data_IF_361375963013
#
_entry.id   IF_361375963013
#
_cell.length_a   1.000
_cell.length_b   1.000
_cell.length_c   1.000
_cell.angle_alpha   90.00
_cell.angle_beta   90.00
_cell.angle_gamma   90.00
#
_symmetry.space_group_name_H-M   'P 1'
#
loop_
_entity.id
_entity.type
_entity.pdbx_description
1 polymer ?
#
# COMPACT_ATOMS: atom_id res chain seq x y z
N UNK A 1 -3.96 4.54 -17.67
CA UNK A 1 -3.42 3.99 -19.04
C UNK A 1 -2.75 2.62 -18.04
N UNK A 2 -3.00 1.86 -18.45
CA UNK A 2 -2.62 0.40 -17.62
C UNK A 2 -1.31 0.07 -18.03
N UNK A 3 -0.54 0.62 -16.99
CA UNK A 3 0.48 -0.13 -16.08
C UNK A 3 0.91 -1.43 -15.95
N UNK A 4 0.56 -2.14 -17.29
CA UNK A 4 1.33 -3.69 -17.22
C UNK A 4 2.72 -4.33 -17.25
N UNK A 5 3.56 -2.85 -16.46
CA UNK A 5 5.14 -3.29 -16.46
C UNK A 5 4.84 -4.50 -14.93
N UNK A 6 6.06 -5.35 -14.99
CA UNK A 6 6.61 -6.11 -14.40
C UNK A 6 7.30 -5.47 -13.08
N UNK A 7 7.49 -4.15 -13.40
CA UNK A 7 8.20 -2.95 -12.17
C UNK A 7 7.15 -2.32 -12.45
N UNK A 8 6.67 -1.35 -10.95
CA UNK A 8 6.77 -0.34 -11.11
C UNK A 8 6.80 0.97 -11.54
N UNK A 9 6.40 1.82 -11.79
CA UNK A 9 7.34 3.12 -12.91
C UNK A 9 7.90 4.19 -11.54
N UNK A 10 7.15 4.01 -9.84
CA UNK A 10 7.77 4.87 -9.07
C UNK A 10 9.19 4.30 -8.83
N UNK A 11 9.78 2.85 -9.55
CA UNK A 11 11.48 2.85 -8.67
C UNK A 11 12.48 3.03 -10.24
N UNK A 12 11.64 3.19 -11.46
CA UNK A 12 12.29 3.41 -12.51
C UNK A 12 13.87 4.26 -12.61
N UNK A 13 13.95 5.48 -11.80
CA UNK A 13 15.14 6.18 -10.99
C UNK A 13 15.74 5.45 -10.18
N UNK A 14 15.13 4.62 -9.56
CA UNK A 14 16.25 3.86 -8.67
C UNK A 14 17.07 2.60 -9.60
N UNK A 15 15.91 1.88 -10.08
CA UNK A 15 16.97 0.89 -11.32
C UNK A 15 17.57 1.42 -12.16
N UNK A 16 17.11 2.48 -12.84
CA UNK A 16 18.49 3.51 -13.77
C UNK A 16 19.50 3.33 -13.08
N UNK A 17 19.73 3.99 -11.88
CA UNK A 17 20.65 4.02 -10.95
C UNK A 17 21.65 2.84 -10.48
N UNK A 18 21.10 1.83 -10.49
CA UNK A 18 21.74 0.76 -9.84
C UNK A 18 22.26 0.19 -11.24
N UNK A 19 21.44 0.16 -12.45
CA UNK A 19 22.02 -0.22 -13.85
C UNK A 19 23.52 0.57 -13.68
N UNK A 20 23.63 1.51 -13.64
CA UNK A 20 24.81 2.16 -14.03
C UNK A 20 25.94 2.21 -13.31
N UNK A 21 25.46 1.92 -12.23
CA UNK A 21 26.76 1.30 -10.98
C UNK A 21 27.03 0.41 -11.29
N UNK A 22 25.79 -0.76 -11.48
CA UNK A 22 26.65 -2.15 -12.09
C UNK A 22 27.47 -2.32 -13.06
N UNK A 23 26.85 -1.29 -14.22
CA UNK A 23 27.74 -0.95 -15.73
C UNK A 23 29.71 -0.50 -15.24
N UNK A 24 29.36 0.33 -13.95
CA UNK A 24 30.31 1.18 -13.61
C UNK A 24 31.35 -0.09 -12.98
N UNK A 25 30.81 -0.75 -12.02
CA UNK A 25 31.50 -1.95 -10.96
C UNK A 25 31.98 -2.67 -12.24
N UNK A 26 31.79 -3.25 -13.34
CA UNK A 26 32.10 -4.23 -14.36
C UNK A 26 33.02 -3.76 -15.29
N UNK A 27 33.30 -2.33 -15.69
CA UNK A 27 34.44 -1.65 -16.01
C UNK A 27 35.74 -1.53 -15.68
N UNK A 28 35.46 -1.26 -13.74
CA UNK A 28 36.03 -0.77 -13.42
C UNK A 28 36.94 -2.31 -12.62
N UNK A 29 36.14 -3.09 -12.71
CA UNK A 29 36.24 -4.70 -11.92
C UNK A 29 36.18 -4.42 -10.57
N UNK A 30 35.37 -3.86 -10.00
CA UNK A 30 35.18 -3.16 -8.06
C UNK A 30 34.08 -3.31 -8.16
N UNK A 31 33.91 -4.86 -7.29
CA UNK A 31 33.05 -5.12 -6.03
C UNK A 31 31.36 -5.25 -7.11
N UNK A 32 31.45 -5.97 -8.25
CA UNK A 32 30.78 -6.18 -8.80
C UNK A 32 29.51 -7.25 -8.89
N UNK A 33 29.98 -8.06 -7.43
CA UNK A 33 28.95 -8.80 -7.02
C UNK A 33 28.52 -8.16 -5.80
N UNK A 34 28.55 -7.14 -5.25
CA UNK A 34 27.77 -5.97 -4.45
C UNK A 34 26.96 -5.36 -5.01
N UNK A 35 27.01 -4.51 -6.50
CA UNK A 35 26.40 -4.18 -6.90
C UNK A 35 25.41 -4.81 -7.51
N UNK A 36 25.51 -5.95 -8.11
CA UNK A 36 24.71 -7.04 -8.89
C UNK A 36 23.60 -7.34 -7.35
N UNK A 37 23.51 -7.68 -6.24
CA UNK A 37 23.11 -8.10 -5.07
C UNK A 37 22.30 -6.82 -4.86
N UNK A 38 22.49 -5.67 -4.82
CA UNK A 38 22.27 -4.00 -4.95
C UNK A 38 20.95 -3.91 -6.18
N UNK A 39 21.30 -4.67 -7.40
CA UNK A 39 20.50 -4.60 -8.18
C UNK A 39 19.11 -4.86 -8.22
N UNK A 40 19.45 -6.39 -8.11
CA UNK A 40 18.69 -7.81 -7.91
C UNK A 40 17.72 -7.33 -6.43
N UNK A 41 18.13 -6.83 -5.60
CA UNK A 41 17.46 -5.77 -4.12
C UNK A 41 16.44 -4.82 -4.46
N UNK A 42 16.79 -3.70 -5.81
CA UNK A 42 16.33 -2.46 -6.31
C UNK A 42 15.13 -3.15 -7.25
N UNK A 43 15.38 -4.59 -7.70
CA UNK A 43 14.11 -5.12 -8.67
C UNK A 43 12.97 -5.41 -7.61
N UNK A 44 13.65 -6.46 -6.61
CA UNK A 44 12.33 -7.04 -5.97
C UNK A 44 11.90 -5.90 -5.06
N UNK A 45 12.15 -4.97 -4.52
CA UNK A 45 11.92 -3.54 -3.76
C UNK A 45 10.03 -2.99 -4.60
N UNK A 46 10.65 -2.77 -6.24
CA UNK A 46 9.70 -2.07 -6.94
C UNK A 46 9.39 -3.23 -8.04
N UNK A 47 9.19 -4.19 -7.16
CA UNK A 47 8.05 -5.48 -8.38
C UNK A 47 6.61 -5.06 -8.26
N UNK A 48 5.89 -5.27 -9.50
CA UNK A 48 4.58 -5.06 -9.39
C UNK A 48 3.98 -6.31 -9.97
N UNK A 49 3.69 -7.13 -9.42
CA UNK A 49 2.71 -8.39 -9.83
C UNK A 49 1.67 -7.94 -10.22
N UNK A 50 1.41 -8.89 -11.32
CA UNK A 50 0.13 -8.88 -11.82
C UNK A 50 -0.97 -9.74 -10.66
N UNK A 51 -2.18 -8.80 -9.95
CA UNK A 51 -2.94 -9.83 -9.57
C UNK A 51 -4.52 -9.38 -9.75
N UNK A 52 -5.13 -10.35 -9.81
CA UNK A 52 -6.64 -10.27 -10.13
C UNK A 52 -7.17 -10.61 -8.79
N UNK A 53 -8.79 -9.87 -8.69
CA UNK A 53 -9.49 -9.80 -7.30
C UNK A 53 -9.83 -10.83 -7.37
N UNK A 54 -9.59 -11.68 -5.53
CA UNK A 54 -9.81 -12.83 -5.22
C UNK A 54 -11.81 -13.24 -5.70
N UNK A 55 -12.59 -11.93 -5.53
CA UNK A 55 -13.61 -11.69 -5.70
C UNK A 55 -14.38 -10.56 -6.57
N UNK A 56 -15.56 -10.88 -7.23
CA UNK A 56 -15.87 -9.72 -8.56
C UNK A 56 -17.32 -9.23 -7.55
N UNK A 57 -17.64 -9.78 -6.02
CA UNK A 57 -18.69 -9.43 -5.59
C UNK A 57 -18.92 -7.92 -5.31
N UNK A 58 -19.48 -7.63 -5.33
CA UNK A 58 -19.76 -5.69 -4.67
C UNK A 58 -19.33 -5.43 -3.32
N UNK A 59 -20.20 -6.53 -2.54
CA UNK A 59 -20.22 -6.71 -0.47
C UNK A 59 -18.41 -6.70 -0.58
N UNK A 60 -17.97 -7.56 -1.34
CA UNK A 60 -16.52 -8.08 -0.99
C UNK A 60 -15.31 -6.69 -0.37
N UNK A 61 -14.59 -6.80 0.33
CA UNK A 61 -13.69 -5.87 0.76
C UNK A 61 -12.74 -6.22 0.47
N UNK A 62 -11.58 -5.90 -0.11
CA UNK A 62 -9.99 -6.71 -0.75
C UNK A 62 -9.26 -5.81 0.02
N UNK A 63 -7.54 -6.73 0.22
CA UNK A 63 -6.41 -5.58 0.97
C UNK A 63 -6.15 -4.83 -0.06
N UNK A 64 -5.80 -3.75 0.59
CA UNK A 64 -5.30 -2.67 -0.32
C UNK A 64 -3.90 -2.63 -0.33
N UNK A 65 -3.38 -3.62 -0.13
CA UNK A 65 -1.63 -3.83 -0.13
C UNK A 65 -1.62 -5.25 0.45
N UNK A 66 0.10 -5.90 0.23
CA UNK A 66 0.88 -6.65 0.90
C UNK A 66 1.04 -6.70 2.10
N UNK A 67 0.93 -7.23 3.19
CA UNK A 67 1.98 -7.40 4.34
C UNK A 67 1.12 -7.69 5.69
N UNK A 68 1.16 -7.51 6.98
CA UNK A 68 0.62 -7.99 8.25
C UNK A 68 -0.14 -7.71 8.85
N UNK A 69 -1.39 -8.04 8.62
CA UNK A 69 -2.75 -7.46 10.19
C UNK A 69 -1.93 -6.57 11.40
N UNK A 70 -1.88 -5.89 11.94
CA UNK A 70 -1.08 -5.51 13.17
C UNK A 70 -2.14 -5.43 14.31
N UNK A 71 -3.24 -4.88 13.90
CA UNK A 71 -4.65 -4.70 14.34
C UNK A 71 -5.51 -4.32 13.95
N UNK A 72 -6.93 -4.68 14.58
CA UNK A 72 -7.78 -4.39 14.15
C UNK A 72 -8.90 -4.30 15.58
N UNK A 73 -9.67 -2.80 15.38
CA UNK A 73 -10.18 -2.37 16.44
C UNK A 73 -11.57 -1.52 16.01
N UNK A 74 -12.23 -0.85 16.44
CA UNK A 74 -13.22 -0.28 16.39
C UNK A 74 -12.62 1.74 16.56
N UNK A 75 -12.57 2.20 15.51
CA UNK A 75 -12.37 3.78 15.46
C UNK A 75 -13.39 4.78 15.22
N UNK A 76 -13.48 6.29 15.89
CA UNK A 76 -14.33 7.13 15.11
C UNK A 76 -13.82 7.78 13.93
N UNK A 77 -14.10 8.42 12.86
CA UNK A 77 -13.78 9.19 12.44
C UNK A 77 -14.96 9.79 11.87
N UNK A 78 -14.38 11.44 12.21
CA UNK A 78 -15.67 12.43 11.69
C UNK A 78 -17.31 12.48 12.11
N UNK A 79 -17.43 11.71 13.93
CA UNK A 79 -18.46 11.61 14.68
C UNK A 79 -19.08 9.90 14.25
N UNK A 80 -18.77 9.33 12.81
CA UNK A 80 -19.11 7.72 12.89
C UNK A 80 -18.01 6.68 13.05
N UNK A 81 -18.74 5.86 13.23
CA UNK A 81 -17.91 4.71 14.50
C UNK A 81 -17.25 3.23 13.05
N UNK A 82 -16.43 3.26 12.66
CA UNK A 82 -15.82 2.23 11.60
C UNK A 82 -15.30 1.04 12.36
N UNK A 83 -15.17 -0.29 11.63
CA UNK A 83 -13.66 -0.81 12.11
C UNK A 83 -13.26 -0.97 11.52
N UNK A 84 -11.81 -0.77 11.97
CA UNK A 84 -10.37 -0.24 11.45
C UNK A 84 -9.50 -1.75 11.45
N UNK A 85 -9.22 -1.91 10.22
CA UNK A 85 -7.85 -3.01 9.69
C UNK A 85 -6.62 -2.64 9.71
N UNK A 86 -5.57 -2.20 10.65
CA UNK A 86 -4.25 -2.22 10.13
C UNK A 86 -3.79 -3.17 9.78
N UNK A 87 -3.00 -2.89 8.90
CA UNK A 87 -1.79 -3.93 7.80
C UNK A 87 -0.19 -2.94 8.15
N UNK A 88 0.44 -3.48 8.42
CA UNK A 88 2.25 -3.45 8.21
C UNK A 88 2.21 -3.84 6.73
N UNK A 89 3.01 -3.04 5.66
CA UNK A 89 3.74 -3.17 4.94
C UNK A 89 5.28 -2.88 5.33
N UNK A 90 5.96 -3.71 4.41
CA UNK A 90 7.26 -3.32 5.20
C UNK A 90 8.32 -3.50 3.70
N UNK A 91 9.24 -3.13 3.59
CA UNK A 91 9.76 -2.81 2.18
C UNK A 91 10.44 -4.40 1.30
N UNK A 92 10.14 -5.31 2.22
CA UNK A 92 10.13 -6.69 1.51
C UNK A 92 9.13 -6.99 0.63
N UNK A 93 7.54 -6.59 1.28
CA UNK A 93 6.52 -6.54 0.49
C UNK A 93 6.10 -6.26 -0.46
N UNK A 94 5.28 -6.47 -1.23
CA UNK A 94 4.88 -5.43 -2.37
C UNK A 94 3.78 -4.18 -2.15
N UNK A 95 4.99 -3.35 -2.44
CA UNK A 95 3.99 -2.07 -2.03
C UNK A 95 3.39 -1.02 -2.81
N UNK A 96 2.57 -2.15 -3.86
CA UNK A 96 1.55 -1.41 -5.02
C UNK A 96 0.62 -1.69 -4.53
N UNK A 97 0.21 -0.43 -4.08
CA UNK A 97 -1.72 -0.02 -3.26
C UNK A 97 -2.85 -0.24 -4.19
N UNK A 98 -4.10 -0.81 -3.60
CA UNK A 98 -4.74 -1.56 -4.76
C UNK A 98 -6.09 -0.61 -4.35
N UNK A 99 -7.19 -1.06 -5.02
CA UNK A 99 -8.51 -0.12 -4.51
C UNK A 99 -8.81 -1.80 -3.93
N UNK A 100 -9.82 -1.30 -2.89
CA UNK A 100 -10.38 -2.37 -2.04
C UNK A 100 -11.87 -2.88 -2.68
N UNK A 101 -12.55 -1.94 -3.08
CA UNK A 101 -13.81 -2.61 -3.46
C UNK A 101 -14.27 -1.41 -4.92
N UNK A 102 -15.00 -1.84 -5.65
CA UNK A 102 -15.54 -0.53 -6.48
C UNK A 102 -15.69 0.90 -5.49
N UNK A 103 -14.57 1.74 -5.83
CA UNK A 103 -14.68 2.89 -5.18
C UNK A 103 -15.04 4.38 -6.38
N UNK A 104 -16.19 5.22 -5.53
CA UNK A 104 -16.16 6.71 -6.45
C UNK A 104 -15.41 7.71 -5.30
N UNK A 105 -14.03 7.47 -5.99
CA UNK A 105 -13.29 8.91 -4.62
C UNK A 105 -13.62 10.37 -4.42
N UNK A 106 -14.24 10.60 -3.69
CA UNK A 106 -14.41 11.75 -3.33
C UNK A 106 -13.68 12.44 -2.81
N UNK A 107 -12.41 12.79 -1.94
CA UNK A 107 -11.34 13.38 -1.41
C UNK A 107 -10.45 12.53 -1.14
N UNK A 108 -8.93 13.30 -1.51
CA UNK A 108 -7.42 12.48 -1.34
C UNK A 108 -6.94 13.70 -0.53
N UNK A 109 -7.10 13.69 0.68
CA UNK A 109 -6.08 14.34 1.86
C UNK A 109 -5.13 14.00 2.07
N UNK A 110 -3.91 14.81 2.14
CA UNK A 110 -2.34 14.72 2.05
C UNK A 110 -2.01 15.50 3.28
N UNK A 111 -1.18 14.96 3.81
CA UNK A 111 -0.28 15.86 5.00
C UNK A 111 0.63 15.47 4.92
N UNK A 112 1.58 16.65 4.84
CA UNK A 112 3.16 16.16 5.04
C UNK A 112 3.24 15.67 6.90
N UNK A 113 4.26 15.52 6.80
CA UNK A 113 4.72 14.61 8.42
C UNK A 113 6.43 14.35 8.43
N UNK A 114 6.84 14.09 9.07
CA UNK A 114 8.04 12.94 9.86
C UNK A 114 8.14 11.74 9.41
N UNK A 115 9.52 11.26 8.95
CA UNK A 115 9.19 9.92 9.23
C UNK A 115 9.86 8.63 9.92
N UNK A 116 9.16 8.78 11.37
CA UNK A 116 9.57 7.91 11.99
C UNK A 116 9.30 6.41 11.94
N UNK A 117 9.43 6.12 12.75
CA UNK A 117 10.13 4.29 13.34
C UNK A 117 8.47 4.13 13.10
N UNK A 118 8.11 2.81 12.39
CA UNK A 118 6.42 2.21 12.93
C UNK A 118 6.15 1.59 13.73
N UNK A 119 7.20 1.42 14.62
CA UNK A 119 6.82 0.79 16.02
C UNK A 119 7.26 2.40 17.25
N UNK A 120 7.14 3.61 16.95
CA UNK A 120 7.12 4.83 17.84
C UNK A 120 5.61 4.81 17.91
N UNK A 121 5.46 4.75 19.22
CA UNK A 121 4.14 5.10 19.60
C UNK A 121 3.29 6.79 19.00
N UNK A 122 3.97 7.86 18.39
CA UNK A 122 3.79 8.91 17.58
C UNK A 122 3.55 8.52 15.84
N UNK A 123 4.12 7.76 15.51
CA UNK A 123 4.41 7.47 14.48
C UNK A 123 3.52 7.54 13.00
N UNK A 124 1.95 7.12 14.25
CA UNK A 124 0.40 7.35 13.65
C UNK A 124 0.48 8.72 13.16
N UNK A 125 1.03 9.53 14.28
CA UNK A 125 0.17 11.03 14.35
C UNK A 125 1.17 12.02 13.44
N UNK A 126 2.36 11.79 13.43
CA UNK A 126 3.64 12.74 13.16
C UNK A 126 4.13 12.23 11.27
N UNK A 127 3.80 11.45 11.00
CA UNK A 127 4.49 10.19 9.89
C UNK A 127 3.16 11.22 8.75
N UNK A 128 3.73 11.39 7.48
CA UNK A 128 2.90 11.66 6.32
C UNK A 128 1.92 10.60 6.14
N UNK A 129 1.07 11.07 5.78
CA UNK A 129 0.02 10.31 5.52
C UNK A 129 -0.85 11.22 4.47
N UNK A 130 -2.08 10.35 3.98
CA UNK A 130 -2.19 10.16 2.63
C UNK A 130 -4.17 9.37 3.04
N UNK A 131 -4.88 10.45 2.95
CA UNK A 131 -6.54 9.69 3.11
C UNK A 131 -7.42 9.56 2.01
N UNK A 132 -8.00 8.54 1.66
CA UNK A 132 -8.62 8.46 0.52
C UNK A 132 -10.04 8.38 0.89
N UNK A 133 -11.18 8.98 0.90
CA UNK A 133 -12.58 8.85 1.09
C UNK A 133 -13.31 8.24 -0.26
N UNK A 134 -14.11 7.27 -0.11
CA UNK A 134 -14.89 6.78 -1.10
C UNK A 134 -16.22 7.34 -1.08
N UNK A 135 -16.83 7.68 -1.69
CA UNK A 135 -18.15 8.14 -1.37
C UNK A 135 -19.29 6.91 -1.62
N UNK A 136 -19.63 6.25 -2.71
CA UNK A 136 -20.23 4.64 -2.34
C UNK A 136 -20.41 4.12 -1.54
N UNK A 137 -19.78 3.70 -0.62
CA UNK A 137 -19.31 2.42 -0.08
C UNK A 137 -19.06 2.75 2.07
N UNK A 138 -18.60 4.24 1.90
CA UNK A 138 -18.49 4.29 2.95
C UNK A 138 -17.43 4.05 3.56
N UNK A 139 -16.32 3.94 2.30
CA UNK A 139 -14.86 3.45 3.26
C UNK A 139 -13.78 3.96 2.60
N UNK A 140 -13.06 4.46 3.83
CA UNK A 140 -11.72 5.11 4.34
C UNK A 140 -10.43 4.59 4.01
N UNK A 141 -9.59 4.38 3.26
CA UNK A 141 -7.97 3.75 3.17
C UNK A 141 -6.98 5.20 3.53
N UNK A 142 -6.50 4.77 4.80
CA UNK A 142 -5.60 5.91 5.35
C UNK A 142 -4.48 5.28 5.13
N UNK A 143 -3.42 5.72 4.58
CA UNK A 143 -2.04 5.74 4.08
C UNK A 143 -0.95 6.46 5.18
N UNK A 144 0.26 5.97 5.83
CA UNK A 144 1.01 6.32 6.44
C UNK A 144 2.39 5.65 6.10
N UNK A 145 3.11 6.90 6.11
CA UNK A 145 4.74 6.64 6.11
C UNK A 145 5.48 5.95 7.22
N UNK A 146 6.36 5.48 7.07
CA UNK A 146 7.49 4.68 8.15
C UNK A 146 8.73 5.24 7.26
N UNK A 147 10.08 4.82 8.56
CA UNK A 147 11.68 5.22 8.32
C UNK A 147 11.68 5.32 7.01
N UNK A 148 11.50 4.11 6.23
CA UNK A 148 12.20 3.84 5.03
C UNK A 148 11.35 4.61 3.82
N UNK A 149 10.52 5.24 4.07
CA UNK A 149 9.79 6.18 3.07
C UNK A 149 9.41 7.45 3.50
N UNK A 150 9.30 8.42 2.73
CA UNK A 150 9.42 10.04 2.76
C UNK A 150 7.97 10.36 1.96
N UNK A 151 7.98 9.08 0.71
CA UNK A 151 6.69 9.78 -0.04
C UNK A 151 5.76 8.70 -0.32
N UNK A 152 4.03 8.92 -0.43
CA UNK A 152 2.94 8.19 -0.90
C UNK A 152 2.57 8.55 -2.35
N UNK A 153 2.83 7.63 -2.94
CA UNK A 153 2.65 7.79 -4.80
C UNK A 153 1.39 7.78 -4.96
N UNK A 154 0.45 8.27 -5.12
CA UNK A 154 -1.25 8.04 -5.51
C UNK A 154 -1.42 8.50 -6.56
N UNK A 155 -2.33 7.87 -7.63
CA UNK A 155 -2.40 8.27 -8.67
C UNK A 155 -4.39 9.26 -8.73
N UNK A 156 -4.31 10.18 -9.28
CA UNK A 156 -5.42 10.69 -9.28
C UNK A 156 -6.66 10.42 -10.03
N UNK A 157 -7.24 9.21 -9.48
CA UNK A 157 -8.33 8.42 -10.16
C UNK A 157 -9.63 9.03 -9.18
N UNK A 158 -11.15 9.21 -10.15
CA UNK A 158 -12.47 9.59 -9.52
C UNK A 158 -13.24 8.55 -9.64
N UNK A 159 -12.74 7.02 -10.26
CA UNK A 159 -13.36 6.05 -10.38
C UNK A 159 -12.30 4.97 -10.50
N UNK A 160 -12.34 3.88 -9.48
CA UNK A 160 -11.57 3.12 -9.70
C UNK A 160 -12.61 1.56 -9.31
N UNK A 161 -11.89 0.22 -10.20
CA UNK A 161 -12.28 -0.93 -9.81
C UNK A 161 -12.14 -1.69 -8.84
N UNK A 162 -12.65 -2.65 -7.85
CA UNK A 162 -11.78 -3.33 -7.71
C UNK A 162 -10.36 -4.04 -7.73
N UNK A 163 -9.67 -4.10 -6.83
CA UNK A 163 -8.13 -4.75 -7.19
C UNK A 163 -7.21 -3.77 -7.94
N UNK A 164 -7.45 -2.53 -8.87
CA UNK A 164 -7.39 -1.70 -9.55
C UNK A 164 -6.11 -1.08 -8.45
N UNK A 165 -5.35 -0.54 -9.43
CA UNK A 165 -4.02 -0.06 -8.75
C UNK A 165 -3.97 1.35 -8.80
N UNK A 166 -3.79 1.73 -7.76
CA UNK A 166 -4.00 3.47 -6.83
C UNK A 166 -2.79 3.95 -6.61
N UNK A 167 -1.95 3.47 -6.90
CA UNK A 167 -0.40 3.82 -5.43
C UNK A 167 0.67 3.01 -5.27
N UNK A 168 1.63 3.65 -4.46
CA UNK A 168 2.57 3.31 -4.22
C UNK A 168 3.08 3.46 -2.78
N UNK A 169 3.76 2.57 -1.81
CA UNK A 169 4.02 2.69 -0.69
C UNK A 169 5.36 1.90 -0.52
N UNK A 170 6.73 1.98 -0.15
CA UNK A 170 7.56 1.25 0.19
C UNK A 170 8.07 0.73 1.77
N UNK A 171 7.10 1.64 2.47
CA UNK A 171 7.45 0.68 3.55
C UNK A 171 6.17 1.75 4.68
N UNK A 172 5.17 1.34 5.05
CA UNK A 172 4.47 2.17 6.04
C UNK A 172 3.26 1.24 6.55
N UNK A 173 2.14 1.97 7.02
CA UNK A 173 0.88 1.19 7.80
C UNK A 173 -0.17 1.36 6.86
N UNK A 174 -0.85 0.79 6.36
CA UNK A 174 -2.47 0.82 5.45
C UNK A 174 -3.57 0.64 6.48
N UNK A 175 -4.51 1.90 6.98
CA UNK A 175 -5.48 1.66 7.74
C UNK A 175 -6.77 1.22 6.68
N UNK A 176 -7.69 0.68 7.00
CA UNK A 176 -9.13 0.59 5.96
C UNK A 176 -9.87 0.43 7.13
N UNK A 177 -10.72 1.60 7.17
CA UNK A 177 -11.57 2.05 7.56
C UNK A 177 -12.97 1.80 6.90
N UNK A 178 -13.87 0.41 7.73
CA UNK A 178 -15.00 0.08 7.39
C UNK A 178 -16.34 0.23 8.06
N UNK A 179 -17.80 0.01 7.65
CA UNK A 179 -18.73 -0.06 8.62
C UNK A 179 -19.03 -0.63 9.06
N UNK A 180 -19.37 -1.05 10.19
CA UNK A 180 -19.43 -1.34 11.13
C UNK A 180 -20.15 -2.83 11.06
N UNK A 181 -20.95 -3.34 10.07
CA UNK A 181 -21.95 -4.25 9.73
C UNK A 181 -20.74 -4.75 8.86
N UNK A 182 -19.44 -4.71 8.59
CA UNK A 182 -18.42 -5.45 8.17
C UNK A 182 -18.13 -6.44 8.78
N UNK A 183 -18.60 -7.73 8.33
CA UNK A 183 -18.36 -8.89 8.79
C UNK A 183 -16.61 -9.51 8.21
N UNK A 184 -15.53 -9.18 8.83
CA UNK A 184 -14.08 -9.46 9.07
C UNK A 184 -13.87 -10.96 9.10
N UNK A 185 -13.08 -11.06 7.99
CA UNK A 185 -12.61 -12.91 8.40
C UNK A 185 -11.17 -13.02 9.01
N UNK A 186 -10.18 -11.86 8.81
CA UNK A 186 -9.31 -11.60 9.57
C UNK A 186 -8.86 -11.50 10.97
N UNK A 187 -7.50 -12.09 11.25
CA UNK A 187 -7.05 -11.78 12.87
C UNK A 187 -5.71 -11.02 12.00
N UNK A 188 -5.55 -10.23 13.89
CA UNK A 188 -3.83 -9.91 14.44
C UNK A 188 -3.12 -10.71 13.99
N UNK A 189 -2.03 -10.82 13.16
CA UNK A 189 -1.14 -11.35 13.01
C UNK A 189 -1.25 -11.93 11.37
N UNK A 190 -2.45 -12.04 11.04
CA UNK A 190 -2.12 -12.65 9.61
C UNK A 190 -1.30 -11.94 8.49
N UNK A 191 -1.22 -12.96 7.89
CA UNK A 191 -0.18 -12.02 6.13
C UNK A 191 -1.82 -12.18 5.12
N UNK A 192 -1.40 -10.64 4.57
CA UNK A 192 -2.72 -10.68 3.78
C UNK A 192 -1.49 -10.40 2.17
N UNK A 193 -2.26 -10.98 1.09
CA UNK A 193 -1.70 -10.08 -0.01
C UNK A 193 -2.82 -9.00 -0.72
N UNK A 194 -2.57 -8.35 -1.23
CA UNK A 194 -3.06 -7.33 -2.30
C UNK A 194 -4.16 -7.96 -3.14
N UNK A 195 -5.49 -7.82 -2.83
CA UNK A 195 -6.28 -8.43 -4.05
C UNK A 195 -6.98 -9.64 -3.13
N UNK A 196 -6.65 -9.62 -2.10
CA UNK A 196 -7.09 -11.03 -1.13
C UNK A 196 -8.37 -10.36 -0.37
N UNK A 197 -9.69 -11.32 -0.11
CA UNK A 197 -10.27 -10.85 0.39
C UNK A 197 -9.86 -10.63 1.90
N UNK A 198 -10.58 -9.38 2.42
CA UNK A 198 -10.46 -9.78 4.47
C UNK A 198 -11.64 -9.67 5.08
N UNK A 199 -12.94 -9.11 4.06
CA UNK A 199 -14.32 -9.11 4.38
C UNK A 199 -15.71 -9.17 3.54
N UNK A 200 -16.36 -8.89 3.89
CA UNK A 200 -18.23 -8.45 3.51
C UNK A 200 -18.71 -7.76 4.22
N UNK A 201 -19.69 -6.38 3.08
CA UNK A 201 -20.35 -5.58 3.87
C UNK A 201 -21.88 -6.22 4.21
N UNK A 202 -22.25 -6.99 5.01
CA UNK A 202 -23.19 -7.39 5.44
C UNK A 202 -24.56 -6.56 5.05
N UNK A 203 -25.56 -6.77 4.97
CA UNK A 203 -26.80 -5.72 4.69
C UNK A 203 -27.23 -4.99 5.82
#
# INVERSE_FOLDING_TARGET
>A
MNNLGIISRYGYKCITISVVLLILSWIFDFWFSFFTILFLATLWVYRNPERLPQSEDSKAILSPIDGVVEDIKKCNYNGRSYSEILIRSRIIDCGVLRATCDMEISDIKRRNGLNLHSSDSNSNLLNSRATIISKNQDIILRISTSALTSKIYLESITHVKSGRRIGFIKDGKVSLLMPLNTRISLTKGDKVKACNIIGYIDE
#
